data_IF_792022723291
#
_entry.id   IF_792022723291
#
_cell.length_a   1.000
_cell.length_b   1.000
_cell.length_c   1.000
_cell.angle_alpha   90.00
_cell.angle_beta   90.00
_cell.angle_gamma   90.00
#
_symmetry.space_group_name_H-M   'P 1'
#
loop_
_entity.id
_entity.type
_entity.pdbx_description
1 polymer ?
#
# COMPACT_ATOMS: atom_id res chain seq x y z
N UNK A 1 13.44 54.68 -72.32
CA UNK A 1 12.50 53.71 -71.63
C UNK A 1 13.42 52.83 -70.06
N UNK A 2 13.53 53.33 -69.36
CA UNK A 2 14.50 52.74 -68.40
C UNK A 2 14.38 51.63 -66.76
N UNK A 3 14.24 50.96 -67.09
CA UNK A 3 13.21 49.69 -66.29
C UNK A 3 14.11 49.97 -64.99
N UNK A 4 13.54 49.53 -63.79
CA UNK A 4 13.87 49.54 -62.68
C UNK A 4 15.25 48.78 -62.16
N UNK A 5 16.09 48.99 -61.63
CA UNK A 5 17.06 47.93 -61.10
C UNK A 5 16.95 47.37 -59.75
N UNK A 6 16.81 45.72 -60.08
CA UNK A 6 16.60 45.25 -58.65
C UNK A 6 17.41 45.61 -57.71
N UNK A 7 17.20 45.40 -56.26
CA UNK A 7 17.70 46.02 -55.00
C UNK A 7 17.99 44.65 -54.19
N UNK A 8 19.74 44.14 -54.69
CA UNK A 8 20.43 43.19 -54.17
C UNK A 8 20.36 43.45 -51.88
N UNK A 9 19.95 42.59 -52.22
CA UNK A 9 19.25 42.41 -50.49
C UNK A 9 19.46 41.08 -49.91
N UNK A 10 20.62 40.14 -50.41
CA UNK A 10 20.57 38.77 -49.52
C UNK A 10 21.96 38.36 -48.58
N UNK A 11 23.04 39.40 -48.98
CA UNK A 11 24.18 39.18 -48.50
C UNK A 11 24.59 39.26 -46.65
N UNK A 12 24.41 40.38 -46.86
CA UNK A 12 24.35 41.39 -44.93
C UNK A 12 23.88 40.98 -43.95
N UNK A 13 22.41 40.37 -43.89
CA UNK A 13 21.48 40.36 -43.25
C UNK A 13 22.28 38.63 -42.62
N UNK A 14 23.00 37.99 -43.84
CA UNK A 14 23.17 36.20 -42.97
C UNK A 14 24.83 36.40 -42.66
N UNK A 15 25.67 37.83 -42.99
CA UNK A 15 26.55 38.10 -42.49
C UNK A 15 26.87 38.48 -40.89
N UNK A 16 24.94 39.41 -40.75
CA UNK A 16 25.21 38.90 -39.03
C UNK A 16 24.76 38.09 -38.77
N UNK A 17 24.03 37.31 -38.96
CA UNK A 17 23.53 35.76 -38.32
C UNK A 17 24.64 35.01 -38.20
N UNK A 18 25.34 35.18 -38.97
CA UNK A 18 27.06 34.61 -38.69
C UNK A 18 27.51 34.83 -37.45
N UNK A 19 27.93 36.73 -37.78
CA UNK A 19 28.67 37.13 -36.64
C UNK A 19 28.08 37.10 -35.20
N UNK A 20 26.79 36.94 -35.25
CA UNK A 20 26.26 36.79 -33.77
C UNK A 20 26.40 35.72 -33.58
N UNK A 21 26.12 34.00 -34.23
CA UNK A 21 26.19 32.77 -33.85
C UNK A 21 27.77 32.72 -33.58
N UNK A 22 28.83 33.06 -33.95
CA UNK A 22 29.84 33.04 -33.95
C UNK A 22 30.48 33.73 -32.60
N UNK A 23 29.59 34.49 -31.81
CA UNK A 23 29.84 35.34 -30.49
C UNK A 23 28.89 34.77 -29.39
N UNK A 24 27.89 33.98 -29.97
CA UNK A 24 27.36 32.80 -28.74
C UNK A 24 28.19 31.39 -28.67
N UNK A 25 28.36 31.09 -29.27
CA UNK A 25 28.99 29.87 -29.43
C UNK A 25 30.27 29.59 -28.12
N UNK A 26 30.84 30.52 -27.92
CA UNK A 26 31.54 30.34 -26.84
C UNK A 26 30.62 30.61 -25.32
N UNK A 27 29.66 31.68 -25.59
CA UNK A 27 29.17 31.93 -24.18
C UNK A 27 28.11 30.39 -24.31
N UNK A 28 26.99 30.11 -25.32
CA UNK A 28 26.42 28.52 -25.32
C UNK A 28 27.29 27.28 -24.60
N UNK A 29 28.62 27.49 -25.34
CA UNK A 29 29.74 26.31 -24.79
C UNK A 29 29.76 26.09 -23.69
N UNK A 30 30.07 27.75 -22.95
CA UNK A 30 30.58 28.31 -21.46
C UNK A 30 29.11 28.29 -20.42
N UNK A 31 28.24 28.12 -20.85
CA UNK A 31 27.06 28.12 -20.31
C UNK A 31 26.60 26.39 -19.45
N UNK A 32 26.99 26.69 -17.59
CA UNK A 32 26.94 25.02 -17.02
C UNK A 32 25.08 24.59 -17.60
N UNK A 33 25.52 23.77 -17.83
CA UNK A 33 24.10 22.40 -18.03
C UNK A 33 23.35 22.78 -16.24
N UNK A 34 22.19 23.47 -16.53
CA UNK A 34 21.71 24.16 -14.88
C UNK A 34 20.87 22.73 -15.19
N UNK A 35 21.00 21.50 -14.34
CA UNK A 35 20.35 20.67 -14.17
C UNK A 35 19.25 21.27 -13.36
N UNK A 36 18.17 21.00 -14.26
CA UNK A 36 16.25 21.58 -14.32
C UNK A 36 16.25 20.16 -13.06
N UNK A 37 16.00 20.99 -11.63
CA UNK A 37 15.63 19.74 -10.65
C UNK A 37 14.56 19.23 -11.00
N UNK A 38 14.68 18.09 -10.81
CA UNK A 38 13.47 17.06 -11.59
C UNK A 38 11.77 17.56 -11.11
N UNK A 39 11.41 17.82 -11.72
CA UNK A 39 9.69 18.22 -11.63
C UNK A 39 9.53 17.25 -10.82
N UNK A 40 9.09 17.85 -9.70
CA UNK A 40 8.56 17.22 -8.03
C UNK A 40 7.57 15.97 -8.26
N UNK A 41 6.70 16.42 -9.40
CA UNK A 41 5.21 15.96 -9.70
C UNK A 41 5.72 14.31 -10.33
N UNK A 42 6.93 14.02 -11.14
CA UNK A 42 8.06 12.84 -11.19
C UNK A 42 8.35 12.04 -10.50
N UNK A 43 9.01 12.87 -9.07
CA UNK A 43 9.62 12.48 -8.06
C UNK A 43 8.27 11.42 -7.05
N UNK A 44 7.47 12.32 -6.52
CA UNK A 44 6.05 11.57 -6.03
C UNK A 44 5.21 10.64 -7.04
N UNK A 45 5.31 10.49 -7.96
CA UNK A 45 4.24 9.04 -8.86
C UNK A 45 4.71 7.78 -8.59
N UNK A 46 6.05 7.70 -8.87
CA UNK A 46 6.78 6.30 -7.74
C UNK A 46 6.53 5.84 -7.34
N UNK A 47 6.41 6.88 -5.93
CA UNK A 47 6.30 6.42 -4.44
C UNK A 47 4.94 5.98 -4.09
N UNK A 48 3.86 7.20 -5.16
CA UNK A 48 2.71 6.74 -4.45
C UNK A 48 1.95 5.53 -5.81
N UNK A 49 2.57 5.04 -6.92
CA UNK A 49 2.18 3.85 -7.51
C UNK A 49 2.36 2.97 -6.46
N UNK A 50 3.48 2.57 -5.36
CA UNK A 50 3.73 1.56 -4.70
C UNK A 50 2.67 1.62 -3.34
N UNK A 51 2.72 2.67 -2.98
CA UNK A 51 1.65 3.03 -2.02
C UNK A 51 0.34 2.20 -2.14
N UNK A 52 -0.07 2.83 -3.87
CA UNK A 52 -1.29 2.31 -4.33
C UNK A 52 -1.36 0.82 -4.55
N UNK A 53 -0.51 0.39 -5.47
CA UNK A 53 -0.18 -1.22 -5.35
C UNK A 53 -0.05 -1.89 -4.41
N UNK A 54 0.19 -1.62 -2.85
CA UNK A 54 -0.05 -2.03 -1.97
C UNK A 54 -1.38 -2.25 -0.95
N UNK A 55 -2.10 -0.73 -1.41
CA UNK A 55 -3.56 -0.13 -0.92
C UNK A 55 -4.43 -1.37 -1.68
N UNK A 56 -4.05 -1.13 -3.06
CA UNK A 56 -4.83 -2.80 -3.92
C UNK A 56 -4.51 -4.10 -3.54
N UNK A 57 -3.42 -4.64 -2.93
CA UNK A 57 -3.43 -5.72 -2.51
C UNK A 57 -4.10 -6.23 -0.72
N UNK A 58 -4.27 -5.01 -0.05
CA UNK A 58 -4.84 -4.78 0.97
C UNK A 58 -6.70 -5.13 0.79
N UNK A 59 -6.83 -4.49 -0.25
CA UNK A 59 -8.69 -4.60 -0.94
C UNK A 59 -8.56 -5.54 -0.89
N UNK A 60 -7.80 -6.08 -2.14
CA UNK A 60 -7.74 -8.03 -2.29
C UNK A 60 -8.24 -9.17 -1.64
N UNK A 61 -7.80 -8.55 -0.29
CA UNK A 61 -8.05 -9.75 0.90
C UNK A 61 -9.11 -9.17 1.23
N UNK A 62 -9.22 -7.92 2.10
CA UNK A 62 -10.80 -7.52 2.52
C UNK A 62 -11.85 -8.06 1.67
N UNK A 63 -11.83 -7.75 0.14
CA UNK A 63 -13.15 -8.24 -0.44
C UNK A 63 -12.84 -9.72 -0.55
N UNK A 64 -12.08 -10.18 -0.64
CA UNK A 64 -12.08 -11.99 -0.53
C UNK A 64 -12.85 -12.54 0.54
N UNK A 65 -12.39 -12.29 1.25
CA UNK A 65 -12.90 -12.23 3.05
C UNK A 65 -14.36 -12.01 3.23
N UNK A 66 -14.66 -10.25 2.78
CA UNK A 66 -16.21 -10.31 2.44
C UNK A 66 -16.86 -11.61 1.85
N UNK A 67 -16.76 -11.91 0.47
CA UNK A 67 -17.12 -12.37 -0.27
C UNK A 67 -17.06 -13.64 0.66
N UNK A 68 -16.39 -14.26 1.14
CA UNK A 68 -16.55 -15.78 1.85
C UNK A 68 -17.74 -15.31 2.99
N UNK A 69 -17.34 -14.53 3.48
CA UNK A 69 -18.46 -14.28 4.72
C UNK A 69 -19.89 -14.73 4.16
N UNK A 70 -20.30 -13.37 3.30
CA UNK A 70 -21.34 -13.98 2.33
C UNK A 70 -22.20 -14.76 2.10
N UNK A 71 -21.01 -15.90 1.06
CA UNK A 71 -21.18 -16.91 0.35
C UNK A 71 -21.05 -18.31 1.59
N UNK A 72 -20.49 -18.45 2.24
CA UNK A 72 -20.08 -19.78 3.28
C UNK A 72 -21.08 -19.34 4.70
N UNK A 73 -21.67 -18.75 4.80
CA UNK A 73 -22.28 -18.54 6.12
C UNK A 73 -21.36 -17.84 6.90
N UNK A 74 -20.61 -17.36 7.17
CA UNK A 74 -20.05 -16.27 8.03
C UNK A 74 -19.05 -17.04 9.03
N UNK A 75 -19.04 -18.17 9.31
CA UNK A 75 -18.14 -18.88 10.33
C UNK A 75 -16.74 -19.20 10.18
N UNK A 76 -15.91 -18.71 11.25
CA UNK A 76 -14.45 -19.17 11.08
C UNK A 76 -14.35 -20.93 11.53
N UNK A 77 -15.21 -21.38 12.36
CA UNK A 77 -15.75 -23.00 12.51
C UNK A 77 -15.44 -23.54 11.27
N UNK A 78 -14.27 -24.71 11.56
CA UNK A 78 -14.46 -25.82 10.31
C UNK A 78 -13.09 -25.84 9.69
N UNK A 79 -12.46 -25.30 9.81
CA UNK A 79 -10.94 -25.17 8.86
C UNK A 79 -9.88 -25.04 9.86
N UNK A 80 -8.43 -26.06 9.84
CA UNK A 80 -8.13 -25.67 10.03
C UNK A 80 -6.99 -24.33 9.89
N UNK A 81 -6.70 -23.40 11.33
CA UNK A 81 -5.87 -21.99 10.42
C UNK A 81 -4.72 -21.78 9.78
N UNK A 82 -4.12 -23.09 8.93
CA UNK A 82 -3.00 -23.30 8.36
C UNK A 82 -3.87 -23.32 6.87
N UNK A 83 -5.07 -24.26 6.90
CA UNK A 83 -5.81 -24.22 5.47
C UNK A 83 -6.44 -23.04 5.33
N UNK A 84 -7.26 -22.01 6.13
CA UNK A 84 -8.32 -21.27 5.95
C UNK A 84 -7.18 -19.80 5.47
N UNK A 85 -5.85 -19.68 6.32
CA UNK A 85 -4.81 -18.97 5.91
C UNK A 85 -4.51 -18.88 4.22
N UNK A 86 -4.63 -20.35 4.09
CA UNK A 86 -3.86 -20.71 2.22
C UNK A 86 -4.97 -20.27 1.14
N UNK A 87 -6.12 -20.44 1.67
CA UNK A 87 -7.50 -20.00 1.11
C UNK A 87 -7.56 -18.85 0.63
N UNK A 88 -7.56 -17.97 2.13
CA UNK A 88 -7.70 -16.76 2.19
C UNK A 88 -6.13 -15.95 1.06
N UNK A 89 -5.04 -16.20 1.17
CA UNK A 89 -3.73 -15.84 0.16
C UNK A 89 -4.42 -16.23 -0.84
N UNK A 90 -4.54 -17.68 -1.61
CA UNK A 90 -5.00 -17.68 -2.95
C UNK A 90 -6.44 -17.06 -3.69
N UNK A 91 -7.44 -17.27 -2.92
CA UNK A 91 -8.45 -16.28 -3.38
C UNK A 91 -8.34 -14.67 -3.17
N UNK A 92 -7.57 -14.46 -2.62
CA UNK A 92 -6.86 -12.88 -2.65
C UNK A 92 -6.14 -12.80 -3.55
N UNK A 93 -4.67 -13.51 -3.93
CA UNK A 93 -4.09 -13.36 -5.01
C UNK A 93 -4.90 -13.76 -6.12
N UNK A 94 -5.70 -14.58 -6.76
CA UNK A 94 -6.64 -14.37 -7.90
C UNK A 94 -7.44 -12.79 -8.01
N UNK A 95 -8.04 -12.54 -7.08
CA UNK A 95 -8.42 -11.03 -7.04
C UNK A 95 -7.72 -10.12 -6.99
N UNK A 96 -6.35 -9.90 -6.65
CA UNK A 96 -5.45 -9.67 -6.65
C UNK A 96 -4.95 -9.17 -8.28
N UNK A 97 -4.71 -10.64 -8.83
CA UNK A 97 -4.28 -10.41 -10.17
C UNK A 97 -5.70 -9.86 -11.26
N UNK A 98 -7.08 -10.13 -11.13
CA UNK A 98 -7.70 -9.41 -11.98
C UNK A 98 -7.61 -7.72 -11.64
N UNK A 99 -7.73 -7.38 -10.60
CA UNK A 99 -7.66 -6.22 -10.30
C UNK A 99 -6.32 -5.40 -10.95
N UNK A 100 -5.31 -6.49 -10.86
CA UNK A 100 -3.76 -5.49 -11.42
C UNK A 100 -4.07 -5.54 -13.11
N UNK A 101 -4.36 -6.66 -13.72
CA UNK A 101 -4.97 -6.45 -15.41
C UNK A 101 -5.67 -5.39 -15.45
N UNK A 102 -6.70 -4.82 -14.11
CA UNK A 102 -7.24 -4.25 -14.96
C UNK A 102 -6.97 -2.71 -14.90
N UNK A 103 -5.76 -2.23 -13.90
CA UNK A 103 -5.19 -0.98 -13.58
C UNK A 103 -3.81 -0.95 -14.56
N UNK A 104 -3.24 -1.63 -15.70
CA UNK A 104 -2.20 -1.79 -16.16
C UNK A 104 -0.79 -1.40 -15.39
N UNK A 105 -0.86 -1.67 -13.97
CA UNK A 105 0.52 -2.04 -13.01
C UNK A 105 1.44 -2.57 -13.72
N UNK A 106 2.62 -1.54 -14.17
CA UNK A 106 3.79 -2.59 -15.06
C UNK A 106 5.26 -2.20 -13.95
N UNK A 107 5.81 -3.43 -13.81
CA UNK A 107 6.95 -3.36 -13.30
C UNK A 107 6.87 -4.56 -11.92
N UNK A 108 7.69 -4.98 -11.70
CA UNK A 108 8.32 -6.46 -10.48
C UNK A 108 8.09 -5.30 -9.66
N UNK A 109 8.56 -4.46 -9.20
CA UNK A 109 8.51 -3.50 -7.81
C UNK A 109 6.84 -3.46 -7.35
N UNK A 110 5.69 -2.93 -8.15
CA UNK A 110 4.15 -2.80 -7.98
C UNK A 110 3.72 -4.27 -7.49
N UNK A 111 4.29 -5.32 -8.33
CA UNK A 111 3.97 -6.79 -7.51
C UNK A 111 4.13 -6.86 -6.78
N UNK A 112 5.47 -6.64 -6.20
CA UNK A 112 6.31 -6.59 -4.73
C UNK A 112 4.91 -6.07 -3.60
N UNK A 113 5.24 -4.73 -4.04
CA UNK A 113 4.07 -4.03 -3.03
C UNK A 113 2.69 -4.86 -2.78
N UNK A 114 2.27 -5.26 -3.99
CA UNK A 114 0.85 -5.78 -4.00
C UNK A 114 1.07 -6.86 -2.94
N UNK A 115 1.73 -8.11 -3.10
CA UNK A 115 2.29 -9.27 -2.34
C UNK A 115 2.53 -8.62 -1.15
N UNK A 116 3.22 -7.56 -0.97
CA UNK A 116 3.42 -7.47 0.51
C UNK A 116 2.04 -6.75 1.12
N UNK A 117 1.24 -5.98 0.32
CA UNK A 117 -0.33 -5.21 1.22
C UNK A 117 -0.93 -6.53 1.22
N UNK A 118 -1.01 -7.14 0.93
CA UNK A 118 -1.77 -9.02 0.82
C UNK A 118 -1.61 -9.64 2.00
N UNK A 119 -0.13 -10.16 2.36
CA UNK A 119 0.29 -10.63 3.79
C UNK A 119 0.66 -9.50 4.86
N UNK A 120 0.52 -8.18 4.58
CA UNK A 120 -0.14 -7.60 5.86
C UNK A 120 -1.34 -7.14 5.94
N UNK A 121 -2.17 -7.27 4.85
CA UNK A 121 -3.44 -7.14 5.37
C UNK A 121 -4.43 -8.80 5.96
N UNK A 122 -3.99 -9.74 5.71
CA UNK A 122 -3.52 -11.30 6.18
C UNK A 122 -3.46 -11.02 8.28
N UNK A 123 -2.47 -10.82 7.81
CA UNK A 123 -1.60 -10.80 9.30
C UNK A 123 -2.35 -9.55 9.99
N UNK A 124 -2.46 -8.46 9.69
CA UNK A 124 -3.45 -7.42 10.61
C UNK A 124 -4.68 -6.97 10.17
N UNK A 125 -5.68 -7.57 9.65
CA UNK A 125 -7.14 -7.38 9.48
C UNK A 125 -7.49 -7.89 10.98
N UNK A 126 -7.69 -8.10 11.90
CA UNK A 126 -7.83 -8.28 13.31
C UNK A 126 -8.09 -6.52 14.00
N UNK A 127 -6.47 -6.12 13.91
CA UNK A 127 -6.40 -5.02 14.16
C UNK A 127 -7.50 -4.04 13.70
N UNK A 128 -7.51 -4.15 12.61
CA UNK A 128 -8.90 -3.15 12.12
C UNK A 128 -9.93 -3.27 12.41
N UNK A 129 -10.61 -4.91 12.68
CA UNK A 129 -11.58 -4.90 13.35
C UNK A 129 -11.58 -4.23 15.06
N UNK A 130 -10.50 -4.25 15.60
CA UNK A 130 -10.51 -4.04 16.88
C UNK A 130 -10.73 -2.63 17.15
N UNK A 131 -10.09 -1.43 15.54
CA UNK A 131 -10.08 -0.07 15.89
C UNK A 131 -11.81 0.58 15.71
N UNK A 132 -12.45 -0.48 14.95
CA UNK A 132 -13.81 0.14 14.41
C UNK A 132 -14.79 -1.47 14.53
N UNK A 133 -15.00 -1.72 15.27
CA UNK A 133 -15.70 -2.83 15.34
C UNK A 133 -17.29 -2.95 14.85
N UNK A 134 -17.76 -1.56 15.42
CA UNK A 134 -19.46 -1.48 14.50
C UNK A 134 -19.39 -1.56 13.36
N UNK A 135 -18.07 -0.67 12.32
CA UNK A 135 -18.45 -0.86 11.21
C UNK A 135 -18.14 -2.39 10.41
N UNK A 136 -17.63 -3.39 11.67
CA UNK A 136 -17.11 -4.72 10.77
C UNK A 136 -18.27 -5.16 10.89
N UNK A 137 -18.68 -5.17 12.20
CA UNK A 137 -20.05 -5.96 12.27
C UNK A 137 -21.63 -5.42 11.49
N UNK A 138 -21.09 -4.45 10.43
CA UNK A 138 -22.54 -4.24 9.47
C UNK A 138 -21.75 -4.66 8.55
N UNK A 139 -20.54 -4.90 8.43
CA UNK A 139 -19.81 -5.59 6.75
C UNK A 139 -20.08 -7.04 6.70
N UNK A 140 -19.52 -7.52 7.82
CA UNK A 140 -19.33 -9.31 7.76
C UNK A 140 -20.62 -9.80 8.97
N UNK A 141 -20.46 -8.99 9.95
CA UNK A 141 -21.60 -9.43 11.05
C UNK A 141 -21.35 -9.17 12.42
N UNK A 142 -22.05 -8.83 13.22
CA UNK A 142 -22.14 -8.86 14.68
C UNK A 142 -21.10 -10.03 15.29
N UNK A 143 -21.88 -11.42 14.97
CA UNK A 143 -20.86 -12.62 15.50
C UNK A 143 -19.66 -13.21 14.76
N UNK A 144 -19.73 -12.42 13.75
CA UNK A 144 -17.85 -12.60 13.36
C UNK A 144 -17.38 -11.49 13.83
N UNK A 145 -17.58 -10.87 14.18
CA UNK A 145 -16.80 -9.33 14.60
C UNK A 145 -16.76 -9.69 16.32
N UNK A 146 -17.70 -9.86 17.26
CA UNK A 146 -17.49 -10.65 18.20
C UNK A 146 -16.38 -12.48 18.48
N UNK A 147 -16.15 -12.70 17.10
CA UNK A 147 -15.33 -14.17 17.28
C UNK A 147 -13.86 -13.58 16.96
N UNK A 148 -13.76 -12.71 16.17
CA UNK A 148 -12.72 -11.88 15.85
C UNK A 148 -11.72 -11.44 17.22
N UNK A 149 -12.78 -10.64 17.55
CA UNK A 149 -12.06 -10.18 19.53
C UNK A 149 -12.14 -10.93 19.99
N UNK A 150 -13.09 -11.89 20.00
CA UNK A 150 -12.56 -13.07 21.53
C UNK A 150 -11.12 -13.86 21.17
N UNK A 151 -11.08 -13.96 19.87
CA UNK A 151 -10.05 -14.91 19.46
C UNK A 151 -8.35 -13.83 19.03
N UNK A 152 -8.79 -12.45 18.95
CA UNK A 152 -7.86 -11.92 18.86
C UNK A 152 -7.33 -10.81 19.74
N UNK A 153 -6.02 -10.34 19.69
CA UNK A 153 -5.49 -9.43 20.64
C UNK A 153 -5.27 -7.98 19.76
N UNK A 154 -5.68 -6.54 20.24
CA UNK A 154 -5.56 -5.61 19.48
C UNK A 154 -4.16 -5.08 19.17
N UNK A 155 -3.44 -4.46 18.57
CA UNK A 155 -1.79 -4.59 18.22
C UNK A 155 -1.03 -5.65 18.02
N UNK A 156 -1.93 -6.60 17.67
CA UNK A 156 -0.97 -8.07 17.29
C UNK A 156 -1.11 -8.39 15.72
N UNK A 157 0.05 -8.62 16.11
CA UNK A 157 0.17 -9.94 14.41
C UNK A 157 -0.46 -11.16 14.50
N UNK A 158 -1.01 -11.37 13.72
CA UNK A 158 -2.06 -12.50 13.57
C UNK A 158 -0.81 -13.53 12.32
N UNK A 159 -0.20 -14.79 12.74
CA UNK A 159 1.09 -15.62 12.02
C UNK A 159 0.65 -17.20 12.75
N UNK A 160 0.10 -18.07 11.41
CA UNK A 160 -0.12 -19.71 12.05
C UNK A 160 -0.92 -19.33 12.83
N UNK A 161 -2.06 -18.84 13.03
CA UNK A 161 -3.00 -19.42 13.78
C UNK A 161 -2.44 -19.07 15.52
N UNK A 162 -1.44 -17.72 15.56
CA UNK A 162 -0.86 -17.31 16.66
C UNK A 162 -0.84 -15.91 16.63
N UNK A 163 -1.31 -15.10 17.79
CA UNK A 163 -0.99 -13.63 17.95
C UNK A 163 0.04 -12.79 18.67
N UNK A 164 0.62 -12.80 17.81
CA UNK A 164 1.85 -11.66 18.52
C UNK A 164 1.84 -10.38 18.50
N UNK A 165 2.11 -10.34 19.66
CA UNK A 165 1.54 -8.15 20.63
C UNK A 165 2.43 -7.41 19.79
N UNK A 166 2.61 -6.58 19.25
CA UNK A 166 3.53 -6.04 18.89
C UNK A 166 4.06 -4.45 19.74
N UNK A 167 3.54 -4.64 20.64
CA UNK A 167 3.84 -3.55 22.19
C UNK A 167 3.18 -3.94 23.36
N UNK A 168 4.51 -4.32 24.21
CA UNK A 168 3.65 -4.39 25.45
C UNK A 168 2.93 -3.16 25.96
N UNK A 169 1.59 -2.91 26.45
CA UNK A 169 0.88 -1.92 26.84
C UNK A 169 1.54 -1.72 27.79
N UNK A 170 2.37 -0.69 28.83
CA UNK A 170 2.60 -0.36 29.55
C UNK A 170 1.63 -0.39 30.81
N UNK A 171 1.54 -1.79 31.33
CA UNK A 171 0.84 -1.80 32.66
C UNK A 171 1.60 -0.51 33.61
N UNK A 172 0.38 0.59 33.20
CA UNK A 172 0.62 1.83 34.15
C UNK A 172 -0.21 1.33 35.47
N UNK A 173 0.80 0.70 36.23
CA UNK A 173 0.46 0.08 37.73
C UNK A 173 -0.92 0.93 38.41
N UNK A 174 -1.73 0.97 38.21
CA UNK A 174 -2.37 1.46 38.59
C UNK A 174 -2.93 0.12 39.80
N UNK A 175 -2.09 0.07 41.07
CA UNK A 175 -2.50 -0.80 42.09
C UNK A 175 -4.09 -0.67 42.35
N UNK A 176 -4.86 -1.36 41.95
CA UNK A 176 -6.35 -1.94 42.44
C UNK A 176 -5.63 -2.54 43.13
N UNK A 177 -5.80 -2.60 44.89
CA UNK A 177 -5.96 -3.67 45.83
C UNK A 177 -6.89 -4.86 45.28
N UNK A 178 -6.45 -5.86 45.43
CA UNK A 178 -7.82 -7.28 46.21
C UNK A 178 -9.09 -7.25 45.76
N UNK A 179 -9.07 -7.68 44.83
CA UNK A 179 -10.87 -8.57 44.47
C UNK A 179 -10.39 -9.86 43.82
N UNK A 180 -10.60 -11.15 44.89
CA UNK A 180 -10.73 -12.27 44.79
C UNK A 180 -11.58 -12.78 43.54
N UNK A 181 -11.48 -12.93 42.47
CA UNK A 181 -12.72 -13.64 41.37
C UNK A 181 -12.04 -15.23 41.74
N UNK A 182 -13.01 -15.91 41.54
CA UNK A 182 -12.88 -17.54 41.10
C UNK A 182 -12.54 -18.04 39.97
N UNK A 183 -11.71 -18.94 40.27
CA UNK A 183 -10.87 -20.00 38.32
C UNK A 183 -11.64 -19.93 37.24
N UNK A 184 -11.28 -18.92 36.35
CA UNK A 184 -11.98 -19.44 35.56
C UNK A 184 -10.79 -20.23 34.07
N UNK A 185 -11.39 -21.36 33.32
CA UNK A 185 -10.84 -22.36 32.57
C UNK A 185 -9.40 -22.16 31.95
N UNK A 186 -8.18 -22.51 31.58
CA UNK A 186 -6.83 -22.72 30.88
C UNK A 186 -7.20 -21.91 29.86
N UNK A 187 -6.49 -20.73 29.96
CA UNK A 187 -6.17 -19.54 28.49
C UNK A 187 -4.78 -20.42 28.08
N UNK A 188 -5.08 -20.40 26.76
CA UNK A 188 -3.53 -20.84 25.80
C UNK A 188 -2.28 -19.88 26.14
N UNK A 189 -1.02 -20.62 26.64
CA UNK A 189 0.06 -20.03 26.53
C UNK A 189 0.36 -18.87 25.89
N UNK A 190 0.88 -17.85 26.57
CA UNK A 190 1.43 -16.68 25.64
C UNK A 190 2.55 -17.19 26.09
N UNK A 191 3.65 -17.36 24.92
CA UNK A 191 5.23 -17.30 24.73
C UNK A 191 5.27 -16.12 24.66
N UNK A 192 6.44 -15.22 25.59
CA UNK A 192 7.03 -13.79 25.66
C UNK A 192 8.32 -14.74 24.38
N UNK A 193 8.45 -14.06 23.50
CA UNK A 193 10.25 -13.55 23.04
C UNK A 193 10.67 -12.81 23.63
N UNK A 194 12.00 -13.51 24.79
CA UNK A 194 13.17 -12.73 25.38
C UNK A 194 14.32 -12.66 24.36
#
# INVERSE_FOLDING_TARGET
MSGPQNPQSDGSFQDRLNRVAERRAPIEAARPQVDVLPDWKQNVRYPSGLIGAAVLGMAAVFIARFARAHLMDGGLEGFDADITMVIDGVVAGLCSFLLFGLLRFEGKEFKAAQTFGIIAMICMMHNFVHSAPRVFSLLFSAEWTEEVIARSEPNSIYFRGNYFVLSPEQEVAEDIEDVDVPETPALPKVRRLG
#
